data_IF_327666592731
#
_entry.id   IF_327666592731
#
_cell.length_a   1.000
_cell.length_b   1.000
_cell.length_c   1.000
_cell.angle_alpha   90.00
_cell.angle_beta   90.00
_cell.angle_gamma   90.00
#
_symmetry.space_group_name_H-M   'P 1'
#
loop_
_entity.id
_entity.type
_entity.pdbx_description
1 polymer ?
#
# COMPACT_ATOMS: atom_id res chain seq x y z
N UNK A 1 4.15 -16.08 -10.18
CA UNK A 1 2.83 -17.10 -10.51
C UNK A 1 1.96 -16.08 -10.94
N UNK A 2 0.82 -16.33 -11.27
CA UNK A 2 -0.20 -15.65 -12.27
C UNK A 2 -1.19 -14.65 -11.56
N UNK A 3 -1.56 -13.34 -11.71
CA UNK A 3 -2.75 -12.67 -11.42
C UNK A 3 -2.09 -11.77 -10.00
N UNK A 4 -1.35 -11.81 -9.70
CA UNK A 4 -0.63 -11.13 -8.72
C UNK A 4 -1.47 -9.20 -8.68
N UNK A 5 -0.99 -8.35 -9.72
CA UNK A 5 -1.85 -7.38 -10.35
C UNK A 5 -2.99 -7.37 -9.69
N UNK A 6 -4.01 -8.58 -9.69
CA UNK A 6 -5.51 -8.81 -9.69
C UNK A 6 -5.85 -9.17 -8.49
N UNK A 7 -4.75 -9.44 -7.22
CA UNK A 7 -5.19 -10.38 -6.23
C UNK A 7 -4.03 -11.26 -5.51
N UNK A 8 -3.74 -11.85 -6.94
CA UNK A 8 -3.37 -13.14 -6.32
C UNK A 8 -3.47 -14.20 -6.27
N UNK A 9 -4.73 -14.41 -6.27
CA UNK A 9 -5.73 -15.31 -5.32
C UNK A 9 -6.11 -16.85 -6.33
N UNK A 10 -5.55 -16.71 -8.19
CA UNK A 10 -5.87 -17.93 -8.50
C UNK A 10 -3.98 -18.08 -9.44
N UNK A 11 -3.30 -17.48 -8.21
CA UNK A 11 -1.78 -17.72 -8.56
C UNK A 11 -1.33 -18.40 -7.13
N UNK A 12 -0.91 -17.47 -6.13
CA UNK A 12 -0.43 -17.80 -5.01
C UNK A 12 -1.47 -18.34 -3.96
N UNK A 13 -1.92 -17.56 -3.98
CA UNK A 13 -3.66 -18.45 -3.02
C UNK A 13 -4.05 -19.42 -3.49
N UNK A 14 -4.07 -19.92 -5.37
CA UNK A 14 -4.78 -21.26 -5.49
C UNK A 14 -3.30 -22.08 -4.78
N UNK A 15 -1.59 -21.50 -4.91
CA UNK A 15 -0.85 -22.91 -4.47
C UNK A 15 -0.85 -22.95 -3.26
N UNK A 16 -0.89 -22.07 -2.32
CA UNK A 16 -1.59 -22.10 -0.97
C UNK A 16 -2.73 -22.91 -0.65
N UNK A 17 -3.93 -22.84 -0.88
CA UNK A 17 -4.95 -23.69 -1.04
C UNK A 17 -5.01 -25.22 -1.45
N UNK A 18 -4.02 -25.68 -2.13
CA UNK A 18 -4.43 -26.58 -3.02
C UNK A 18 -2.87 -27.60 -3.25
N UNK A 19 -1.34 -26.79 -2.94
CA UNK A 19 -0.42 -26.85 -2.74
C UNK A 19 0.91 -26.41 -1.86
N UNK A 20 0.08 -26.68 -0.68
CA UNK A 20 0.59 -26.12 0.66
C UNK A 20 1.89 -26.40 0.53
N UNK A 21 2.02 -27.98 0.79
CA UNK A 21 4.07 -28.71 0.48
C UNK A 21 4.79 -28.03 -0.61
N UNK A 22 4.63 -27.16 -1.01
CA UNK A 22 5.82 -26.13 -1.86
C UNK A 22 6.35 -25.59 -0.73
N UNK A 23 5.49 -24.96 0.08
CA UNK A 23 5.69 -24.36 0.88
C UNK A 23 6.58 -24.63 2.15
N UNK A 24 6.75 -25.62 2.13
CA UNK A 24 6.73 -26.72 3.34
C UNK A 24 8.64 -26.53 3.73
N UNK A 25 8.96 -25.70 4.74
CA UNK A 25 10.25 -25.85 5.02
C UNK A 25 10.62 -24.31 4.61
N UNK A 26 10.05 -23.74 4.16
CA UNK A 26 10.42 -22.04 3.76
C UNK A 26 10.23 -21.27 4.78
N UNK A 27 11.58 -20.59 5.46
CA UNK A 27 11.65 -19.70 6.33
C UNK A 27 11.70 -18.23 6.11
N UNK A 28 12.40 -18.16 5.04
CA UNK A 28 12.53 -16.65 4.45
C UNK A 28 11.76 -16.73 2.69
N UNK A 29 11.44 -15.65 1.93
CA UNK A 29 11.20 -15.05 1.15
C UNK A 29 11.49 -13.76 0.36
N UNK A 30 12.37 -14.00 -0.42
CA UNK A 30 12.19 -12.75 -1.08
C UNK A 30 11.60 -12.54 -2.18
N UNK A 31 10.91 -11.67 -2.19
CA UNK A 31 9.38 -11.08 -3.82
C UNK A 31 10.20 -9.67 -4.46
N UNK A 32 9.16 -9.39 -5.01
CA UNK A 32 9.25 -7.73 -5.67
C UNK A 32 8.81 -7.35 -4.45
N UNK A 33 9.09 -5.79 -5.02
CA UNK A 33 8.91 -4.40 -3.47
C UNK A 33 10.33 -4.27 -3.49
N UNK A 34 10.36 -2.86 -2.34
CA UNK A 34 11.09 -2.53 -2.27
C UNK A 34 11.64 -1.54 -3.13
N UNK A 35 13.10 -1.02 -2.88
CA UNK A 35 13.94 -0.02 -4.49
C UNK A 35 15.28 0.47 -3.78
N UNK A 36 16.24 0.72 -4.56
CA UNK A 36 17.25 1.28 -4.44
C UNK A 36 16.94 3.00 -5.19
N UNK A 37 17.01 4.12 -4.54
CA UNK A 37 17.31 5.24 -4.81
C UNK A 37 18.69 5.87 -4.54
N UNK A 38 19.04 6.72 -5.07
CA UNK A 38 20.34 8.01 -5.11
C UNK A 38 19.47 9.07 -5.15
N UNK A 39 20.41 10.06 -4.19
CA UNK A 39 19.97 11.53 -3.52
C UNK A 39 20.78 12.38 -4.30
N UNK A 40 20.51 13.43 -4.89
CA UNK A 40 21.35 14.46 -5.20
C UNK A 40 23.04 14.44 -5.12
N UNK A 41 23.52 13.99 -3.81
CA UNK A 41 24.27 14.43 -2.75
C UNK A 41 25.05 12.97 -3.49
N UNK A 42 24.70 11.95 -3.93
CA UNK A 42 25.69 10.63 -4.62
C UNK A 42 24.84 9.71 -3.24
N UNK A 43 24.44 9.86 -2.51
CA UNK A 43 23.53 8.74 -0.83
C UNK A 43 23.18 7.42 -1.68
N UNK A 44 22.83 6.49 -1.01
CA UNK A 44 22.06 5.69 -2.44
C UNK A 44 21.43 4.58 -0.49
N UNK A 45 20.46 4.85 -1.03
CA UNK A 45 19.10 3.95 0.16
C UNK A 45 18.17 3.19 -0.70
N UNK A 46 18.66 2.01 -0.20
CA UNK A 46 17.77 0.78 -0.43
C UNK A 46 16.48 0.43 0.64
N UNK A 47 15.07 0.74 0.48
CA UNK A 47 14.06 0.08 0.57
C UNK A 47 14.28 -1.41 0.47
N UNK A 48 13.21 -2.11 2.11
CA UNK A 48 13.46 -2.84 1.75
C UNK A 48 11.79 -3.29 2.29
N UNK A 49 10.85 -4.21 1.64
CA UNK A 49 9.79 -3.77 2.04
C UNK A 49 9.54 -5.09 3.48
N UNK A 50 9.19 -4.89 4.22
CA UNK A 50 8.95 -5.87 5.45
C UNK A 50 7.48 -6.17 5.60
N UNK A 51 6.35 -4.98 4.86
CA UNK A 51 4.71 -5.05 4.74
C UNK A 51 4.12 -4.16 4.08
N UNK A 52 3.34 -4.17 3.58
CA UNK A 52 2.32 -3.40 3.19
C UNK A 52 0.69 -2.56 3.49
N UNK A 53 0.53 -2.33 2.55
CA UNK A 53 -0.98 -1.53 2.97
C UNK A 53 -1.40 -2.65 2.37
N UNK A 54 -2.62 -2.65 3.51
CA UNK A 54 -3.45 -4.16 3.70
C UNK A 54 -5.02 -3.40 2.74
N UNK A 55 -4.83 -4.19 1.07
CA UNK A 55 -6.08 -3.47 0.25
C UNK A 55 -7.78 -4.26 1.08
N UNK A 56 -8.49 -3.47 1.14
CA UNK A 56 -9.40 -3.25 1.31
C UNK A 56 -10.67 -2.85 0.52
N UNK A 57 -11.17 -3.42 -0.37
CA UNK A 57 -12.28 -3.13 -1.71
C UNK A 57 -13.54 -3.24 -1.10
N UNK A 58 -14.25 -2.26 -1.34
CA UNK A 58 -15.05 -2.06 -0.85
C UNK A 58 -16.28 -1.86 -2.25
N UNK A 59 -17.30 -2.95 -2.27
CA UNK A 59 -18.99 -2.12 -2.61
C UNK A 59 -19.59 -1.52 -1.58
N UNK A 60 -20.30 0.07 -2.09
CA UNK A 60 -21.34 0.61 -1.34
C UNK A 60 -22.50 0.43 -2.47
N UNK A 61 -23.84 -0.16 -1.61
CA UNK A 61 -24.92 -0.45 -2.13
C UNK A 61 -25.72 0.40 -1.55
N UNK A 62 -26.82 1.18 -2.66
CA UNK A 62 -28.24 1.49 -1.92
C UNK A 62 -29.58 1.12 -2.95
N UNK A 63 -29.86 0.70 -2.53
CA UNK A 63 -31.63 0.33 -2.89
C UNK A 63 -32.39 1.43 -2.56
N UNK A 64 -33.13 1.64 -3.39
CA UNK A 64 -34.75 2.79 -3.22
C UNK A 64 -35.76 2.20 -4.18
N UNK A 65 -36.57 3.10 -4.14
CA UNK A 65 -37.89 2.96 -5.11
C UNK A 65 -37.86 3.96 -6.15
N UNK A 66 -37.36 3.29 -7.41
CA UNK A 66 -37.41 4.21 -8.80
C UNK A 66 -38.53 4.59 -9.28
N UNK A 67 -37.97 5.92 -9.74
CA UNK A 67 -38.98 7.03 -10.09
C UNK A 67 -38.63 7.40 -11.52
N UNK A 68 -39.94 8.96 -11.80
CA UNK A 68 -39.47 9.52 -13.13
C UNK A 68 -38.72 11.09 -12.55
N UNK A 69 -37.61 11.20 -13.24
CA UNK A 69 -36.50 12.26 -13.02
C UNK A 69 -37.42 13.67 -12.40
N UNK A 70 -38.40 14.07 -13.37
CA UNK A 70 -39.11 15.22 -12.94
C UNK A 70 -40.08 15.26 -11.65
N UNK A 71 -40.22 14.26 -10.84
CA UNK A 71 -40.61 13.87 -9.99
C UNK A 71 -40.00 13.32 -8.29
N UNK A 72 -39.05 14.00 -8.22
CA UNK A 72 -37.81 13.91 -7.19
C UNK A 72 -38.08 13.30 -5.99
N UNK A 73 -37.82 12.70 -5.30
CA UNK A 73 -37.87 11.97 -3.70
C UNK A 73 -37.12 12.96 -2.84
N UNK A 74 -37.29 12.90 -1.64
CA UNK A 74 -36.13 13.56 -0.29
C UNK A 74 -35.13 12.37 -0.49
N UNK A 75 -35.25 10.67 -1.06
CA UNK A 75 -33.95 10.20 -0.92
C UNK A 75 -34.08 9.36 -2.45
N UNK A 76 -33.13 8.88 -2.71
CA UNK A 76 -32.75 8.00 -3.98
C UNK A 76 -31.67 6.95 -3.72
N UNK A 77 -31.62 6.00 -4.31
CA UNK A 77 -30.41 5.32 -4.21
C UNK A 77 -29.32 5.91 -4.76
N UNK A 78 -29.40 7.10 -5.75
CA UNK A 78 -27.94 8.02 -5.98
C UNK A 78 -27.90 9.15 -5.17
N UNK A 79 -28.85 9.40 -4.44
CA UNK A 79 -28.41 10.20 -3.33
C UNK A 79 -27.79 9.94 -1.76
N UNK A 80 -28.34 8.49 -1.89
CA UNK A 80 -27.57 7.66 -0.28
C UNK A 80 -26.39 7.42 -0.54
N UNK A 81 -25.89 7.03 -1.87
CA UNK A 81 -24.67 6.97 -2.79
C UNK A 81 -23.82 8.32 -2.24
N UNK A 82 -24.54 9.48 -3.29
CA UNK A 82 -23.65 10.44 -2.96
C UNK A 82 -23.09 11.81 -0.89
N UNK A 83 -24.44 10.89 -0.75
CA UNK A 83 -24.23 11.33 0.81
C UNK A 83 -23.14 10.28 1.52
N UNK A 84 -23.34 9.03 1.46
CA UNK A 84 -22.17 7.84 2.05
C UNK A 84 -20.78 8.50 1.53
N UNK A 85 -20.52 8.75 -0.02
CA UNK A 85 -19.25 8.70 -0.35
C UNK A 85 -18.79 10.71 0.23
N UNK A 86 -19.67 11.43 0.55
CA UNK A 86 -19.19 12.79 1.09
C UNK A 86 -19.35 12.66 2.66
N UNK A 87 -19.62 11.76 3.17
CA UNK A 87 -19.57 11.62 4.92
C UNK A 87 -17.71 11.36 5.08
N UNK A 88 -17.56 9.96 3.50
CA UNK A 88 -16.17 9.49 4.01
C UNK A 88 -15.03 10.60 3.65
N UNK A 89 -15.26 11.57 2.21
CA UNK A 89 -14.31 12.79 2.07
C UNK A 89 -14.42 13.73 2.72
N UNK A 90 -14.89 14.03 3.39
CA UNK A 90 -15.30 14.92 4.71
C UNK A 90 -14.83 14.56 6.11
N UNK A 91 -14.52 13.66 6.49
CA UNK A 91 -14.26 12.41 7.54
C UNK A 91 -13.42 11.73 7.19
N UNK A 92 -11.73 11.96 6.63
CA UNK A 92 -10.99 11.32 6.85
C UNK A 92 -10.13 10.49 7.89
N UNK A 93 -10.38 9.15 8.30
CA UNK A 93 -9.54 8.78 9.27
C UNK A 93 -8.33 9.23 9.49
N UNK A 94 -8.12 8.82 10.95
CA UNK A 94 -6.93 9.79 11.91
C UNK A 94 -5.37 9.23 11.31
N UNK A 95 -4.62 10.23 11.32
CA UNK A 95 -3.83 9.74 11.19
C UNK A 95 -2.88 9.27 12.30
N UNK A 96 -2.26 8.07 11.80
CA UNK A 96 -1.44 7.11 13.18
C UNK A 96 -0.18 6.91 12.61
N UNK A 97 1.12 6.29 13.32
CA UNK A 97 2.20 5.54 12.85
C UNK A 97 2.25 4.07 13.91
N UNK A 98 2.80 3.67 13.21
CA UNK A 98 2.86 1.85 13.25
C UNK A 98 4.99 2.36 13.00
N UNK A 99 5.31 1.12 13.72
CA UNK A 99 7.22 0.51 13.67
C UNK A 99 7.61 1.23 12.63
N UNK A 100 7.57 -0.22 12.05
CA UNK A 100 7.97 0.22 10.55
C UNK A 100 7.40 1.73 9.49
N UNK A 101 7.11 2.40 9.77
CA UNK A 101 6.97 3.62 9.33
C UNK A 101 7.64 4.61 10.01
N UNK A 102 7.79 4.29 11.55
CA UNK A 102 8.00 5.55 12.20
C UNK A 102 9.94 5.33 11.99
N UNK A 103 10.66 4.29 11.71
CA UNK A 103 11.91 3.85 11.61
C UNK A 103 12.21 4.61 10.03
N UNK A 104 11.45 4.37 8.53
CA UNK A 104 11.29 4.92 7.69
C UNK A 104 11.19 6.41 7.47
N UNK A 105 10.68 6.86 8.25
CA UNK A 105 10.77 8.09 8.22
C UNK A 105 11.99 8.74 9.02
N UNK A 106 12.04 8.42 10.23
CA UNK A 106 13.32 8.67 11.04
C UNK A 106 14.78 8.52 10.22
N UNK A 107 14.97 7.17 9.14
CA UNK A 107 15.70 7.19 8.51
C UNK A 107 15.97 8.51 7.35
N UNK A 108 14.36 8.19 6.97
CA UNK A 108 14.47 9.70 5.49
C UNK A 108 14.96 10.98 5.88
N UNK A 109 14.67 11.24 7.64
CA UNK A 109 14.40 12.83 7.58
C UNK A 109 16.17 13.03 7.76
N UNK A 110 16.76 12.22 7.14
CA UNK A 110 18.22 12.75 7.15
C UNK A 110 18.73 12.94 5.71
N UNK A 111 18.24 12.94 5.00
CA UNK A 111 17.90 13.22 3.62
C UNK A 111 17.18 14.51 2.97
N UNK A 112 16.33 14.51 4.36
CA UNK A 112 15.29 15.74 3.84
C UNK A 112 16.06 16.85 4.00
N UNK A 113 15.38 18.39 3.49
CA UNK A 113 15.52 19.97 3.66
C UNK A 113 14.97 19.93 4.94
N UNK A 114 15.49 21.33 5.53
CA UNK A 114 14.99 22.13 6.78
C UNK A 114 13.38 21.92 7.07
N UNK A 115 12.99 21.95 5.92
CA UNK A 115 11.39 22.42 5.91
C UNK A 115 10.40 20.78 6.58
N UNK A 116 11.19 19.73 6.04
CA UNK A 116 11.01 18.05 6.09
C UNK A 116 11.16 17.35 7.25
N UNK A 117 12.80 17.79 7.51
CA UNK A 117 13.88 16.76 8.29
C UNK A 117 13.37 16.32 9.99
N UNK A 118 12.87 17.39 10.23
CA UNK A 118 12.45 17.43 11.63
C UNK A 118 11.47 17.28 12.02
N UNK A 119 10.49 17.46 10.90
CA UNK A 119 9.15 16.63 11.10
C UNK A 119 9.03 15.39 11.19
N UNK A 120 9.84 14.95 10.16
CA UNK A 120 10.47 13.29 9.73
C UNK A 120 10.94 12.37 10.79
N UNK A 121 12.25 13.70 11.00
CA UNK A 121 12.60 12.96 12.54
C UNK A 121 11.61 12.69 13.55
N UNK A 122 10.63 13.13 13.49
CA UNK A 122 9.55 12.77 14.77
C UNK A 122 8.18 13.00 14.50
N UNK A 123 7.93 11.50 13.31
CA UNK A 123 7.06 11.98 12.78
C UNK A 123 5.53 11.75 13.33
N UNK A 124 5.57 11.11 14.77
CA UNK A 124 4.93 10.36 15.55
C UNK A 124 4.23 11.88 16.42
N UNK A 125 5.04 12.93 16.80
CA UNK A 125 4.82 14.30 17.28
C UNK A 125 3.94 15.23 16.23
N UNK A 126 4.48 14.97 15.17
CA UNK A 126 4.08 15.91 13.72
C UNK A 126 2.96 15.89 12.59
N UNK A 127 2.30 14.05 13.47
CA UNK A 127 0.71 14.12 12.35
C UNK A 127 -0.05 14.98 13.64
N UNK A 128 0.27 15.15 14.81
CA UNK A 128 -0.84 15.34 15.66
C UNK A 128 -0.97 17.09 15.29
N UNK A 129 -0.48 17.81 14.25
CA UNK A 129 -0.35 18.91 14.07
C UNK A 129 -1.32 19.10 12.32
N UNK A 130 -2.73 19.29 13.09
CA UNK A 130 -3.71 19.29 11.46
C UNK A 130 -2.91 20.07 10.24
N UNK A 131 -2.10 20.96 10.32
CA UNK A 131 -1.65 21.59 9.28
C UNK A 131 -0.44 21.26 8.40
N UNK A 132 0.58 20.17 9.61
CA UNK A 132 1.42 19.27 9.07
C UNK A 132 1.01 18.38 8.70
N UNK A 133 -0.37 17.82 8.59
CA UNK A 133 -1.03 16.44 7.86
C UNK A 133 -1.69 16.94 6.67
N UNK A 134 -2.29 18.13 6.62
CA UNK A 134 -2.65 18.84 5.20
C UNK A 134 -1.50 19.26 4.51
N UNK A 135 -0.13 19.79 4.57
CA UNK A 135 0.64 19.88 4.06
C UNK A 135 1.67 18.78 3.55
N UNK A 136 1.36 17.49 4.56
CA UNK A 136 1.55 16.19 3.74
C UNK A 136 0.75 15.61 2.89
N UNK A 137 -0.34 15.93 2.85
CA UNK A 137 -1.20 15.38 1.82
C UNK A 137 -0.99 16.05 0.34
N UNK A 138 -1.24 17.26 0.44
CA UNK A 138 -0.81 17.88 0.06
C UNK A 138 0.41 18.28 -1.18
N UNK A 139 1.48 17.94 -0.44
CA UNK A 139 3.11 18.30 -1.33
C UNK A 139 3.59 16.34 -1.27
N UNK A 140 3.05 15.77 -0.60
CA UNK A 140 3.83 14.27 -0.48
C UNK A 140 2.32 13.23 0.09
N UNK A 141 1.35 13.18 -1.15
CA UNK A 141 0.62 12.44 -1.06
C UNK A 141 1.06 10.76 -1.05
N UNK A 142 2.23 10.16 -1.45
CA UNK A 142 2.50 9.18 -0.89
C UNK A 142 3.07 8.98 0.09
N UNK A 143 3.54 9.81 0.77
CA UNK A 143 4.29 10.03 2.38
C UNK A 143 2.79 10.04 3.38
N UNK A 144 1.78 10.66 3.10
CA UNK A 144 0.26 10.96 3.44
C UNK A 144 -0.23 9.33 3.69
N UNK A 145 -0.17 8.77 2.66
CA UNK A 145 -0.64 7.42 2.91
C UNK A 145 -0.39 6.30 4.08
N UNK A 146 1.40 6.30 4.20
CA UNK A 146 1.82 6.28 4.98
C UNK A 146 1.57 6.15 6.18
N UNK A 147 0.62 7.00 6.98
CA UNK A 147 0.41 7.39 7.91
C UNK A 147 -0.90 7.37 8.30
N UNK A 148 -1.69 7.04 7.59
CA UNK A 148 -3.37 6.83 7.68
C UNK A 148 -4.02 5.73 6.96
N UNK A 149 -5.16 5.19 7.27
CA UNK A 149 -5.63 4.49 6.27
C UNK A 149 -6.32 5.11 5.24
N UNK A 150 -7.13 5.01 4.13
CA UNK A 150 -6.81 5.65 2.81
C UNK A 150 -8.16 4.91 2.19
N UNK A 151 -8.98 5.67 1.10
CA UNK A 151 -9.89 5.15 0.43
C UNK A 151 -9.86 5.78 -0.48
N UNK A 152 -9.98 5.43 -1.97
CA UNK A 152 -9.91 6.07 -3.24
C UNK A 152 -11.39 5.44 -3.59
N UNK A 153 -12.28 6.66 -4.23
CA UNK A 153 -13.42 6.11 -4.69
C UNK A 153 -13.27 6.14 -6.41
N UNK A 154 -13.53 4.87 -6.85
CA UNK A 154 -12.70 4.14 -7.74
C UNK A 154 -13.75 4.27 -9.58
N UNK A 155 -15.03 3.50 -8.57
CA UNK A 155 -15.75 3.47 -9.90
C UNK A 155 -17.45 4.06 -8.81
N UNK A 156 -18.27 4.21 -9.49
CA UNK A 156 -19.47 5.04 -9.62
C UNK A 156 -20.93 4.04 -10.57
N UNK A 157 -21.62 3.95 -9.98
CA UNK A 157 -23.05 3.51 -11.43
C UNK A 157 -24.39 4.02 -10.37
N UNK A 158 -25.74 4.29 -11.31
CA UNK A 158 -26.76 4.79 -11.24
C UNK A 158 -27.72 4.52 -12.50
N UNK A 159 -28.13 5.45 -12.73
CA UNK A 159 -29.18 5.37 -14.29
C UNK A 159 -28.08 5.63 -15.01
N UNK A 160 -28.71 4.63 -16.27
CA UNK A 160 -28.06 4.80 -17.64
C UNK A 160 -28.97 5.79 -18.73
N UNK A 161 -30.03 6.49 -17.90
CA UNK A 161 -30.92 7.24 -18.45
C UNK A 161 -31.39 8.85 -17.49
N UNK A 162 -31.28 9.47 -18.25
CA UNK A 162 -31.59 10.79 -17.52
C UNK A 162 -32.32 11.18 -16.91
N UNK A 163 -33.45 10.80 -17.07
CA UNK A 163 -35.01 11.38 -16.84
C UNK A 163 -35.70 9.53 -15.80
N UNK A 164 -34.75 8.99 -15.34
CA UNK A 164 -35.04 7.97 -14.59
C UNK A 164 -34.33 7.77 -13.23
N UNK A 165 -35.06 7.86 -12.22
CA UNK A 165 -34.50 7.64 -10.73
C UNK A 165 -34.18 5.92 -10.46
N UNK A 166 -32.78 5.15 -10.49
CA UNK A 166 -32.62 4.20 -10.19
C UNK A 166 -33.04 3.28 -9.80
N UNK A 167 -33.50 2.49 -9.44
CA UNK A 167 -33.93 1.20 -8.07
C UNK A 167 -32.48 1.04 -7.00
N UNK A 168 -31.45 1.29 -8.13
CA UNK A 168 -29.85 0.27 -7.08
C UNK A 168 -28.88 1.65 -7.48
N UNK A 169 -28.02 1.87 -6.70
CA UNK A 169 -26.75 2.60 -7.75
C UNK A 169 -25.74 2.15 -6.10
N UNK A 170 -24.68 2.43 -6.90
CA UNK A 170 -23.71 1.77 -6.29
C UNK A 170 -21.90 2.30 -6.24
N UNK A 171 -21.08 2.30 -5.28
CA UNK A 171 -19.92 3.18 -5.74
C UNK A 171 -18.78 1.86 -5.37
N UNK A 172 -17.53 1.90 -5.67
CA UNK A 172 -16.52 0.85 -5.32
C UNK A 172 -15.48 2.03 -4.73
N UNK A 173 -14.59 1.48 -3.70
CA UNK A 173 -13.65 1.86 -2.81
C UNK A 173 -12.37 1.03 -3.05
N UNK A 174 -11.51 1.80 -3.18
CA UNK A 174 -10.11 0.84 -3.20
C UNK A 174 -9.67 1.90 -1.40
N UNK A 175 -10.01 0.96 -0.78
CA UNK A 175 -9.09 1.15 0.88
C UNK A 175 -8.28 0.05 0.89
N UNK A 176 -6.93 1.10 1.24
CA UNK A 176 -5.52 0.93 2.03
C UNK A 176 -5.47 0.51 3.25
N UNK A 177 -5.47 0.32 4.60
CA UNK A 177 -5.44 0.59 5.28
C UNK A 177 -3.71 -0.05 6.00
N UNK A 178 -3.69 0.58 7.26
CA UNK A 178 -2.54 0.19 8.12
C UNK A 178 -2.31 -1.27 8.32
N UNK A 179 -1.44 -1.93 8.03
CA UNK A 179 -1.38 -3.25 8.74
C UNK A 179 -1.36 -3.28 10.17
N UNK A 180 -2.23 -2.74 11.31
CA UNK A 180 -1.64 -2.81 12.70
C UNK A 180 -3.34 -3.30 12.98
N UNK A 181 -4.49 -3.54 12.33
CA UNK A 181 -5.62 -3.84 12.54
C UNK A 181 -6.51 -4.73 11.15
N UNK A 182 -6.95 -5.65 11.95
CA UNK A 182 -8.08 -6.74 10.92
C UNK A 182 -8.39 -6.12 9.86
N UNK A 183 -9.01 -5.93 8.83
CA UNK A 183 -10.11 -5.70 7.83
C UNK A 183 -11.16 -5.59 8.35
N UNK A 184 -11.85 -6.23 9.26
CA UNK A 184 -13.39 -6.39 9.75
C UNK A 184 -13.32 -5.61 10.62
N UNK A 185 -12.45 -5.22 10.94
CA UNK A 185 -12.59 -3.62 12.08
C UNK A 185 -12.75 -2.47 11.44
N UNK A 186 -12.00 -2.39 10.26
CA UNK A 186 -11.98 -0.88 9.60
C UNK A 186 -13.50 -1.29 8.76
N UNK A 187 -13.65 -2.22 8.11
CA UNK A 187 -15.12 -2.55 7.57
C UNK A 187 -15.76 -1.82 8.16
N UNK A 188 -16.23 -2.63 9.77
CA UNK A 188 -17.08 -1.99 11.07
C UNK A 188 -16.77 -0.05 11.13
N UNK A 189 -15.73 0.08 11.49
CA UNK A 189 -15.63 1.97 11.45
C UNK A 189 -16.46 2.23 10.16
N UNK A 190 -15.50 2.15 9.08
CA UNK A 190 -16.20 2.82 8.06
C UNK A 190 -18.10 2.53 8.02
N UNK A 191 -18.27 0.92 7.79
CA UNK A 191 -19.82 0.87 7.92
C UNK A 191 -20.83 2.17 9.18
N UNK A 192 -19.93 2.56 9.94
CA UNK A 192 -20.65 3.26 11.34
C UNK A 192 -20.72 4.42 11.22
N UNK A 193 -19.64 5.19 10.20
CA UNK A 193 -19.54 6.56 9.85
C UNK A 193 -20.50 6.81 8.59
N UNK A 194 -21.54 5.99 7.88
CA UNK A 194 -22.41 5.77 6.90
C UNK A 194 -23.98 5.24 7.24
N UNK A 195 -23.56 4.81 8.44
CA UNK A 195 -24.77 4.01 8.69
C UNK A 195 -26.28 4.69 7.97
N UNK A 196 -26.65 5.98 8.77
CA UNK A 196 -27.76 6.60 9.06
C UNK A 196 -28.08 7.33 6.62
N UNK A 197 -26.94 6.68 6.16
CA UNK A 197 -27.15 7.14 4.76
C UNK A 197 -28.35 5.73 4.12
N UNK A 198 -28.37 4.37 5.13
CA UNK A 198 -29.02 3.79 4.66
C UNK A 198 -28.04 2.65 3.24
N UNK A 199 -26.85 3.11 3.10
CA UNK A 199 -25.98 2.46 2.46
C UNK A 199 -25.25 0.93 3.03
N UNK A 200 -25.53 -0.30 2.19
CA UNK A 200 -24.91 -1.25 2.33
C UNK A 200 -23.46 -1.43 2.34
N UNK A 201 -22.56 -2.15 3.05
CA UNK A 201 -21.20 -2.40 2.71
C UNK A 201 -21.05 -3.39 2.40
N UNK A 202 -20.49 -3.70 1.04
CA UNK A 202 -20.30 -5.30 0.69
C UNK A 202 -18.57 -5.12 0.28
N UNK A 203 -17.78 -6.19 0.88
CA UNK A 203 -16.45 -6.62 1.04
C UNK A 203 -16.08 -7.14 -0.82
N UNK A 204 -15.43 -6.78 -1.87
CA UNK A 204 -15.25 -7.35 -2.72
C UNK A 204 -13.71 -8.26 -2.57
N UNK A 205 -13.02 -7.47 -2.26
CA UNK A 205 -11.53 -8.05 -1.11
C UNK A 205 -11.19 -7.28 -0.11
N UNK A 206 -10.56 -8.57 0.73
CA UNK A 206 -9.84 -8.09 2.36
C UNK A 206 -8.50 -9.20 2.47
N UNK A 207 -7.06 -7.97 2.50
CA UNK A 207 -6.48 -9.22 2.74
C UNK A 207 -6.07 -9.30 4.14
N UNK A 208 -5.46 -10.00 5.00
CA UNK A 208 -4.70 -10.29 6.20
C UNK A 208 -3.74 -9.00 6.91
N UNK A 209 -3.28 -8.34 7.79
CA UNK A 209 -2.92 -7.72 8.10
C UNK A 209 -1.02 -8.59 8.35
N UNK A 210 -0.15 -8.06 8.34
CA UNK A 210 1.36 -9.25 8.37
C UNK A 210 2.13 -8.12 8.09
N UNK A 211 3.49 -8.15 8.90
CA UNK A 211 4.59 -7.53 8.79
C UNK A 211 5.26 -8.20 9.28
N UNK A 212 7.02 -8.20 8.27
CA UNK A 212 7.78 -9.43 8.68
C UNK A 212 8.92 -8.58 9.66
N UNK A 213 9.68 -9.38 10.73
CA UNK A 213 10.70 -8.73 11.52
C UNK A 213 11.84 -8.91 10.30
N UNK A 214 12.33 -7.90 11.12
CA UNK A 214 14.10 -7.35 10.59
C UNK A 214 14.85 -7.82 10.95
N UNK A 215 14.72 -8.86 12.66
CA UNK A 215 16.03 -8.85 12.88
C UNK A 215 16.25 -10.65 12.05
N UNK A 216 16.44 -10.50 11.01
CA UNK A 216 16.66 -12.13 10.61
C UNK A 216 18.28 -12.03 9.74
N UNK A 217 18.88 -13.60 9.44
CA UNK A 217 19.83 -13.21 8.70
C UNK A 217 19.71 -12.95 7.20
N UNK A 218 18.31 -12.92 6.50
CA UNK A 218 18.03 -12.63 5.18
C UNK A 218 18.02 -10.33 5.21
N UNK A 219 17.63 -10.33 6.58
CA UNK A 219 17.74 -9.05 6.37
C UNK A 219 19.38 -8.29 6.51
N UNK A 220 19.95 -8.71 7.65
CA UNK A 220 21.64 -8.75 7.75
C UNK A 220 22.24 -9.19 6.42
N UNK A 221 22.04 -9.78 6.16
CA UNK A 221 22.68 -10.30 4.76
C UNK A 221 22.58 -9.07 3.59
N UNK A 222 21.16 -9.08 3.10
CA UNK A 222 20.93 -7.42 2.41
C UNK A 222 21.69 -6.28 2.65
N UNK A 223 22.00 -6.17 3.98
CA UNK A 223 22.57 -4.53 4.91
C UNK A 223 24.25 -4.96 4.33
N UNK A 224 24.25 -5.98 4.82
CA UNK A 224 26.03 -6.42 4.16
C UNK A 224 26.75 -6.90 3.10
N UNK A 225 26.11 -7.25 2.38
CA UNK A 225 26.23 -7.14 0.38
C UNK A 225 25.98 -5.79 0.00
N UNK A 226 24.77 -5.02 0.45
CA UNK A 226 24.45 -3.61 -0.20
C UNK A 226 25.67 -2.99 0.65
N UNK A 227 25.95 -3.05 1.11
CA UNK A 227 27.31 -1.69 2.21
C UNK A 227 28.71 -2.42 1.53
N UNK A 228 28.91 -3.85 1.04
CA UNK A 228 29.80 -4.10 0.30
C UNK A 228 29.99 -3.67 -1.12
N UNK A 229 28.97 -3.74 -1.78
CA UNK A 229 28.89 -3.24 -3.08
C UNK A 229 28.59 -1.90 -3.41
N UNK A 230 27.56 -1.12 -2.21
CA UNK A 230 27.68 0.45 -2.88
C UNK A 230 28.30 0.78 -0.82
N UNK A 231 28.74 0.70 -0.86
CA UNK A 231 30.23 1.65 0.80
C UNK A 231 29.15 3.23 0.59
N UNK A 232 28.46 3.01 2.40
CA UNK A 232 28.00 4.29 2.50
C UNK A 232 26.44 4.42 2.24
N UNK A 233 25.72 2.93 1.54
CA UNK A 233 24.46 2.72 1.29
C UNK A 233 24.14 2.79 3.26
N UNK A 234 22.37 2.63 2.96
CA UNK A 234 21.84 2.42 4.15
C UNK A 234 20.66 1.41 3.34
N UNK A 235 19.70 0.77 4.22
CA UNK A 235 19.21 -0.04 4.16
C UNK A 235 18.21 0.38 5.22
N UNK A 236 17.05 0.40 4.82
CA UNK A 236 15.77 0.87 5.90
C UNK A 236 14.67 0.03 5.53
N UNK A 237 14.12 -0.38 6.27
CA UNK A 237 12.65 -1.48 6.36
C UNK A 237 11.66 -0.32 5.66
N UNK A 238 10.74 -1.32 4.35
CA UNK A 238 10.30 0.24 4.33
C UNK A 238 8.52 -0.87 4.08
N UNK A 239 7.16 0.43 4.02
CA UNK A 239 6.03 -0.54 3.76
C UNK A 239 5.94 -0.05 2.17
N UNK A 240 5.04 -0.88 1.48
CA UNK A 240 4.73 -0.51 0.05
C UNK A 240 3.24 0.25 0.07
N UNK A 241 2.83 0.89 -0.15
CA UNK A 241 1.56 1.54 -0.56
C UNK A 241 0.55 0.69 -1.39
N UNK A 242 1.21 -0.23 -2.22
CA UNK A 242 1.35 -1.19 -3.01
C UNK A 242 0.74 -2.40 -2.64
N UNK A 243 0.11 -3.41 -3.51
CA UNK A 243 0.52 -5.12 -2.16
C UNK A 243 0.90 -6.21 -3.57
N UNK A 244 1.50 -7.33 -2.67
CA UNK A 244 2.41 -8.05 -3.89
C UNK A 244 1.49 -9.35 -2.95
N UNK A 245 2.28 -10.50 -3.61
CA UNK A 245 2.09 -12.15 -3.12
C UNK A 245 2.50 -12.21 -1.90
N UNK A 246 3.46 -11.21 -1.14
CA UNK A 246 3.95 -11.83 -0.02
C UNK A 246 3.02 -11.59 1.17
N UNK A 247 1.82 -11.13 1.23
CA UNK A 247 0.92 -11.33 2.54
C UNK A 247 0.54 -12.50 2.04
N UNK A 248 0.58 -12.97 1.14
CA UNK A 248 -0.18 -14.86 1.29
C UNK A 248 1.44 -15.77 2.00
N UNK A 249 2.25 -15.47 1.63
CA UNK A 249 3.15 -15.94 2.61
C UNK A 249 3.55 -15.78 3.62
N UNK A 250 3.21 -14.45 4.49
CA UNK A 250 3.25 -13.93 5.74
C UNK A 250 2.33 -14.20 6.42
N UNK A 251 1.12 -14.91 5.52
CA UNK A 251 -0.02 -15.48 5.95
C UNK A 251 0.61 -16.67 6.59
N UNK A 252 1.23 -17.44 6.08
CA UNK A 252 1.98 -18.97 6.47
C UNK A 252 3.06 -18.79 7.52
N UNK A 253 3.49 -17.29 7.92
CA UNK A 253 4.11 -17.13 9.10
C UNK A 253 5.70 -17.43 8.06
N UNK A 254 5.90 -17.14 7.21
CA UNK A 254 7.16 -16.79 6.20
C UNK A 254 7.90 -15.24 6.47
N UNK A 255 9.07 -15.43 6.66
CA UNK A 255 9.46 -13.95 6.60
C UNK A 255 9.84 -13.21 5.31
N UNK A 256 8.93 -12.53 4.74
CA UNK A 256 8.67 -12.25 3.19
C UNK A 256 8.97 -10.74 3.02
N UNK A 257 10.45 -10.54 2.22
CA UNK A 257 10.97 -9.22 2.23
C UNK A 257 10.46 -8.70 0.45
N UNK A 258 9.83 -7.56 0.10
CA UNK A 258 10.15 -7.05 -1.25
C UNK A 258 11.52 -6.32 -0.61
N UNK A 259 12.37 -6.68 -2.20
CA UNK A 259 14.20 -6.30 -2.39
C UNK A 259 14.09 -6.03 -4.09
N UNK A 260 14.02 -5.13 -4.10
CA UNK A 260 14.85 -4.67 -5.57
C UNK A 260 15.86 -3.97 -5.76
N UNK A 261 17.21 -3.61 -5.81
CA UNK A 261 18.33 -3.45 -5.83
C UNK A 261 18.42 -3.00 -7.03
N UNK A 262 17.43 -2.52 -7.77
CA UNK A 262 17.81 -1.32 -9.07
C UNK A 262 17.56 -0.32 -8.41
N UNK A 263 18.53 0.98 -8.73
CA UNK A 263 19.09 2.12 -8.33
C UNK A 263 18.45 3.37 -9.12
N UNK A 264 17.88 3.63 -8.90
CA UNK A 264 17.13 5.31 -10.00
C UNK A 264 17.45 6.23 -9.18
N UNK A 265 17.41 7.34 -10.08
CA UNK A 265 18.30 8.45 -9.15
C UNK A 265 17.13 9.43 -9.28
N UNK A 266 17.32 10.51 -8.45
CA UNK A 266 16.46 11.82 -7.57
C UNK A 266 15.96 11.93 -9.06
N UNK A 267 14.03 11.87 -9.29
CA UNK A 267 13.48 12.92 -9.75
C UNK A 267 13.66 11.79 -11.36
N UNK A 268 13.96 10.63 -11.49
CA UNK A 268 14.28 9.72 -13.10
C UNK A 268 12.78 9.37 -12.65
N UNK A 269 12.15 8.96 -13.82
CA UNK A 269 10.97 8.16 -14.03
C UNK A 269 10.64 7.09 -14.87
N UNK A 270 11.09 6.29 -13.88
CA UNK A 270 10.64 4.37 -14.75
C UNK A 270 9.53 4.61 -15.39
N UNK A 271 8.19 5.30 -15.48
CA UNK A 271 6.75 4.87 -15.97
C UNK A 271 6.01 3.48 -15.58
N UNK A 272 6.23 2.89 -14.41
CA UNK A 272 6.04 1.84 -13.85
C UNK A 272 4.33 1.70 -14.59
N UNK A 273 3.63 0.57 -15.08
CA UNK A 273 2.45 0.51 -15.07
C UNK A 273 1.83 1.86 -16.36
N UNK A 274 2.66 2.38 -16.63
CA UNK A 274 2.57 3.53 -17.94
C UNK A 274 3.35 2.95 -19.00
N UNK A 275 2.20 3.00 -20.24
CA UNK A 275 2.91 3.04 -21.66
C UNK A 275 4.00 2.84 -21.86
N UNK A 276 5.49 3.26 -21.63
CA UNK A 276 6.60 3.78 -21.73
C UNK A 276 7.56 3.45 -20.61
N UNK A 277 7.13 2.65 -19.86
CA UNK A 277 7.79 2.06 -19.02
C UNK A 277 9.01 1.90 -19.45
N UNK A 278 10.05 1.92 -18.78
CA UNK A 278 11.44 1.86 -19.28
C UNK A 278 13.16 1.47 -17.96
N UNK A 279 13.49 0.85 -17.77
CA UNK A 279 14.62 0.91 -16.90
C UNK A 279 16.02 0.77 -17.62
N UNK A 280 17.03 1.75 -16.90
CA UNK A 280 18.26 2.11 -17.80
C UNK A 280 19.06 0.26 -17.51
N UNK A 281 19.51 0.07 -19.04
CA UNK A 281 20.11 -1.21 -19.08
C UNK A 281 21.52 -1.90 -18.01
N UNK A 282 22.18 -0.37 -17.75
CA UNK A 282 23.30 -0.88 -16.90
C UNK A 282 22.71 -0.47 -15.42
N UNK A 283 21.79 -0.11 -15.24
CA UNK A 283 21.13 -0.36 -13.46
C UNK A 283 20.66 -1.56 -13.25
N UNK A 284 19.83 -2.13 -14.72
CA UNK A 284 19.11 -3.67 -14.69
C UNK A 284 20.55 -4.54 -14.62
N UNK A 285 21.58 -4.71 -15.31
CA UNK A 285 22.76 -5.61 -14.89
C UNK A 285 23.35 -5.39 -13.70
N UNK A 286 23.26 -4.39 -13.17
CA UNK A 286 24.10 -3.72 -11.64
C UNK A 286 23.25 -4.72 -10.68
N UNK A 287 21.88 -4.67 -10.80
CA UNK A 287 20.67 -5.29 -9.93
C UNK A 287 20.79 -7.10 -9.54
N UNK A 288 20.63 -7.34 -10.70
CA UNK A 288 20.69 -8.62 -11.25
C UNK A 288 22.10 -9.14 -10.21
N UNK A 289 23.09 -8.03 -10.65
CA UNK A 289 24.40 -8.93 -9.94
C UNK A 289 24.20 -8.34 -8.34
N UNK A 290 23.79 -7.80 -7.65
CA UNK A 290 23.67 -7.53 -6.28
C UNK A 290 22.59 -8.26 -5.91
N UNK A 291 21.33 -8.34 -6.47
CA UNK A 291 20.25 -9.22 -5.71
C UNK A 291 21.42 -11.16 -6.00
N UNK A 292 21.84 -11.51 -7.05
CA UNK A 292 22.13 -12.77 -6.50
C UNK A 292 23.27 -12.96 -5.67
N UNK A 293 24.06 -11.49 -5.68
CA UNK A 293 24.78 -11.51 -4.18
C UNK A 293 24.17 -11.57 -2.77
N UNK A 294 23.53 -11.12 -3.20
CA UNK A 294 22.22 -11.12 -1.42
C UNK A 294 21.67 -12.42 -1.46
N UNK A 295 21.14 -13.34 -2.13
CA UNK A 295 20.85 -15.09 -2.73
C UNK A 295 21.70 -15.67 -2.06
N UNK A 296 23.29 -15.53 -2.47
CA UNK A 296 24.22 -16.34 -2.54
C UNK A 296 24.97 -16.33 -1.10
N UNK A 297 24.94 -14.88 -0.46
CA UNK A 297 25.20 -15.13 0.99
C UNK A 297 24.24 -15.59 1.70
N UNK A 298 22.97 -15.70 1.41
CA UNK A 298 22.08 -16.55 2.70
C UNK A 298 22.46 -17.78 2.01
N UNK A 299 22.33 -18.81 1.27
CA UNK A 299 22.51 -19.85 0.95
C UNK A 299 23.72 -20.59 0.66
N UNK A 300 24.75 -20.35 0.67
CA UNK A 300 26.23 -20.77 0.80
C UNK A 300 26.82 -20.46 1.90
N UNK A 301 26.84 -19.18 2.44
CA UNK A 301 27.48 -18.37 3.31
C UNK A 301 26.72 -18.82 5.21
#
# INVERSE_FOLDING_TARGET
>A
TADEEAGGYFGVGWLIENRAEIFDGAGVLLNEGGGGSRSEDGNVVFGVEVTQKVPVWLRLNAIDTPGHGSSPRTTSSVTRIVQALNILLENPFPPRIIGPVAEYFGELSVDMDEEWGPAYANISEAIRDPNFVQKLHEARPGHNSLVRDTCSMTRLSGSSKINVIPPEAWAELDCRILPDKPAEVFISELGAMIVDTGVEVETIMAFTPAISETSTRLFAAIEAVTQELHPGSRVLPSVSTGFTDSHFTRDLGIVSYGFNPLITNSGEHTGVHGNDEQVGEEAFRRAVGDYYAVVRNVVID
#
